data_IF_490426640959
#
_entry.id   IF_490426640959
#
_cell.length_a   1.000
_cell.length_b   1.000
_cell.length_c   1.000
_cell.angle_alpha   90.00
_cell.angle_beta   90.00
_cell.angle_gamma   90.00
#
_symmetry.space_group_name_H-M   'P 1'
#
loop_
_entity.id
_entity.type
_entity.pdbx_description
1 polymer ?
#
# COMPACT_ATOMS: atom_id res chain seq x y z
N UNK A 1 6.29 -18.73 -5.85
CA UNK A 1 5.66 -17.83 -5.86
C UNK A 1 6.14 -16.26 -6.39
N UNK A 2 5.27 -15.38 -7.65
CA UNK A 2 5.69 -14.56 -7.97
C UNK A 2 5.88 -13.31 -6.98
N UNK A 3 6.18 -12.07 -6.90
CA UNK A 3 6.86 -11.25 -5.78
C UNK A 3 5.33 -11.11 -5.49
N UNK A 4 4.38 -10.92 -6.56
CA UNK A 4 2.95 -10.54 -6.27
C UNK A 4 2.38 -11.18 -5.34
N UNK A 5 2.30 -12.25 -5.49
CA UNK A 5 2.10 -13.87 -4.99
C UNK A 5 2.45 -13.38 -3.41
N UNK A 6 3.74 -13.58 -3.46
CA UNK A 6 4.31 -13.06 -2.04
C UNK A 6 3.81 -12.07 -0.98
N UNK A 7 3.71 -11.04 -1.89
CA UNK A 7 3.18 -9.87 -1.70
C UNK A 7 1.86 -9.78 -1.03
N UNK A 8 0.98 -10.97 -1.90
CA UNK A 8 -0.59 -10.84 -1.04
C UNK A 8 -0.58 -11.53 -0.12
N UNK A 9 0.26 -12.44 0.06
CA UNK A 9 0.18 -12.93 1.50
C UNK A 9 0.57 -12.25 2.19
N UNK A 10 1.72 -11.48 2.34
CA UNK A 10 2.38 -10.45 3.34
C UNK A 10 0.77 -9.34 3.30
N UNK A 11 0.32 -8.89 2.52
CA UNK A 11 -0.06 -7.68 2.77
C UNK A 11 -2.09 -8.44 3.54
N UNK A 12 -2.53 -9.99 3.38
CA UNK A 12 -3.33 -10.57 3.84
C UNK A 12 -3.30 -11.16 5.85
N UNK A 13 -1.92 -11.08 5.89
CA UNK A 13 -1.20 -11.08 6.79
C UNK A 13 -1.06 -9.60 8.20
N UNK A 14 -0.61 -8.79 7.11
CA UNK A 14 -0.09 -7.18 8.22
C UNK A 14 -1.05 -6.40 8.07
N UNK A 15 -1.01 -6.19 6.59
CA UNK A 15 -1.88 -4.84 6.13
C UNK A 15 -3.54 -4.91 6.17
N UNK A 16 -4.05 -6.32 5.94
CA UNK A 16 -5.64 -6.10 6.04
C UNK A 16 -6.55 -5.71 7.18
N UNK A 17 -5.77 -5.58 8.36
CA UNK A 17 -6.50 -5.35 9.50
C UNK A 17 -6.85 -3.32 9.12
N UNK A 18 -6.38 -3.27 8.59
CA UNK A 18 -6.13 -1.45 8.63
C UNK A 18 -6.79 -1.03 7.36
N UNK A 19 -6.63 -1.77 6.01
CA UNK A 19 -6.40 -1.87 4.41
C UNK A 19 -7.94 -2.15 3.78
N UNK A 20 -8.14 -3.46 4.55
CA UNK A 20 -9.03 -4.34 4.01
C UNK A 20 -8.69 -5.06 3.06
N UNK A 21 -9.11 -6.69 2.91
CA UNK A 21 -8.53 -7.59 1.97
C UNK A 21 -8.63 -7.23 0.43
N UNK A 22 -9.29 -5.92 -0.06
CA UNK A 22 -9.14 -5.65 -1.18
C UNK A 22 -8.48 -4.35 -0.90
N UNK A 23 -7.64 -3.59 -0.12
CA UNK A 23 -7.55 -2.52 -0.16
C UNK A 23 -8.25 -1.14 -0.14
N UNK A 24 -9.65 -1.46 0.01
CA UNK A 24 -10.69 -0.62 0.27
C UNK A 24 -10.23 0.55 1.57
N UNK A 25 -9.72 0.27 2.22
CA UNK A 25 -9.13 1.31 2.99
C UNK A 25 -10.44 1.08 4.72
N UNK A 26 -10.13 1.06 6.15
CA UNK A 26 -10.63 1.14 6.89
C UNK A 26 -10.05 2.42 8.04
N UNK A 27 -9.15 1.63 8.44
CA UNK A 27 -8.16 2.91 9.50
C UNK A 27 -7.52 3.33 8.52
N UNK A 28 -6.63 2.82 7.56
CA UNK A 28 -5.77 3.43 6.68
C UNK A 28 -6.29 3.77 5.22
N UNK A 29 -5.70 4.15 4.43
CA UNK A 29 -6.79 4.59 3.37
C UNK A 29 -7.07 3.84 2.48
N UNK A 30 -7.91 4.17 1.31
CA UNK A 30 -7.89 3.32 0.49
C UNK A 30 -6.97 3.17 -0.49
N UNK A 31 -6.09 1.99 -1.08
CA UNK A 31 -5.07 2.30 -1.92
C UNK A 31 -5.45 1.66 -3.37
N UNK A 32 -6.83 1.54 -3.43
CA UNK A 32 -7.52 0.81 -5.01
C UNK A 32 -8.07 2.14 -5.61
N UNK A 33 -8.04 3.21 -5.38
CA UNK A 33 -8.18 4.73 -6.10
C UNK A 33 -7.08 5.28 -6.30
N UNK A 34 -7.06 6.52 -7.00
CA UNK A 34 -6.03 7.71 -7.46
C UNK A 34 -5.84 8.16 -6.48
N UNK A 35 -5.66 8.71 -5.65
CA UNK A 35 -5.67 9.33 -4.13
C UNK A 35 -4.74 8.60 -3.72
N UNK A 36 -3.35 9.29 -3.13
CA UNK A 36 -2.31 8.94 -2.51
C UNK A 36 -1.99 10.48 -1.15
N UNK A 37 -1.60 9.73 -0.15
CA UNK A 37 -1.58 10.43 1.40
C UNK A 37 -0.16 11.34 0.91
N UNK A 38 0.85 10.00 0.47
CA UNK A 38 2.58 9.77 1.07
C UNK A 38 2.94 9.93 -0.59
N UNK A 39 2.24 9.83 -1.54
CA UNK A 39 2.99 9.78 -2.91
C UNK A 39 2.59 8.80 -3.40
N UNK A 40 2.42 8.33 -4.77
CA UNK A 40 2.14 7.12 -5.38
C UNK A 40 3.24 7.03 -6.15
N UNK A 41 4.78 7.07 -6.51
CA UNK A 41 5.68 6.40 -7.15
C UNK A 41 5.81 5.10 -6.25
N UNK A 42 6.40 4.13 -7.03
CA UNK A 42 6.99 2.77 -6.79
C UNK A 42 7.45 3.07 -5.30
N UNK A 43 8.56 3.93 -5.16
CA UNK A 43 9.37 4.40 -4.13
C UNK A 43 9.04 4.80 -3.06
N UNK A 44 7.62 5.75 -3.60
CA UNK A 44 6.92 6.39 -2.47
C UNK A 44 6.26 5.46 -1.83
N UNK A 45 5.91 4.75 -2.20
CA UNK A 45 4.94 3.13 -1.39
C UNK A 45 5.93 2.60 -0.53
N UNK A 46 7.22 2.28 -0.93
CA UNK A 46 8.52 1.35 -0.47
C UNK A 46 8.75 2.21 1.00
N UNK A 47 9.07 3.75 0.64
CA UNK A 47 9.47 4.24 1.72
C UNK A 47 8.15 4.14 2.51
N UNK A 48 7.33 4.93 2.29
CA UNK A 48 5.97 4.52 3.39
C UNK A 48 5.99 3.76 3.86
N UNK A 49 6.11 2.10 3.81
CA UNK A 49 5.65 0.83 4.40
C UNK A 49 6.80 0.73 5.10
N UNK A 50 8.28 0.88 4.33
CA UNK A 50 9.55 0.71 5.35
C UNK A 50 9.90 1.28 6.63
N UNK A 51 9.40 2.94 6.43
CA UNK A 51 9.28 4.08 7.41
C UNK A 51 8.26 3.81 8.58
N UNK A 52 7.21 3.44 7.85
CA UNK A 52 5.70 3.31 8.79
C UNK A 52 5.10 4.99 8.66
N UNK A 53 4.00 5.64 9.11
CA UNK A 53 3.43 6.46 9.92
C UNK A 53 3.35 6.41 10.69
N UNK A 54 3.88 6.50 11.72
CA UNK A 54 4.18 6.18 13.18
C UNK A 54 2.88 7.23 14.03
N UNK A 55 2.72 8.88 13.89
CA UNK A 55 2.14 9.50 14.37
C UNK A 55 0.60 8.99 13.78
N UNK A 56 0.36 7.93 12.73
CA UNK A 56 -0.80 7.89 11.91
C UNK A 56 -1.08 6.61 12.29
N UNK A 57 -0.29 5.75 13.05
CA UNK A 57 -0.45 4.20 13.72
C UNK A 57 0.12 3.25 12.89
N UNK A 58 0.35 3.44 11.66
CA UNK A 58 1.12 2.70 10.39
C UNK A 58 2.37 2.34 10.93
N UNK A 59 2.29 1.38 11.26
CA UNK A 59 4.04 0.42 11.98
C UNK A 59 5.12 0.56 10.29
N UNK A 60 6.74 0.90 11.28
CA UNK A 60 7.32 0.84 10.45
C UNK A 60 7.84 -0.75 10.04
N UNK A 61 7.63 -1.29 8.98
CA UNK A 61 7.67 -2.90 8.24
C UNK A 61 9.00 -2.97 8.06
N UNK A 62 9.80 -2.03 7.96
CA UNK A 62 11.44 -2.12 7.29
C UNK A 62 11.98 -2.94 8.01
N UNK A 63 12.20 -3.15 9.40
CA UNK A 63 13.23 -3.59 10.01
C UNK A 63 12.77 -5.61 10.45
N UNK A 64 11.02 -5.41 10.26
CA UNK A 64 10.17 -6.81 10.50
C UNK A 64 10.09 -7.47 9.13
N UNK A 65 10.13 -7.11 7.99
CA UNK A 65 9.79 -7.98 6.62
C UNK A 65 11.15 -7.63 6.39
N UNK A 66 11.97 -6.82 5.78
CA UNK A 66 13.37 -6.78 5.32
C UNK A 66 12.99 -6.09 4.00
N UNK A 67 13.81 -5.69 3.36
CA UNK A 67 14.04 -4.66 2.04
C UNK A 67 12.88 -5.76 0.94
N UNK A 68 13.59 -7.05 0.95
CA UNK A 68 13.17 -8.28 -0.38
C UNK A 68 11.42 -8.18 0.22
N UNK A 69 10.93 -8.19 1.44
CA UNK A 69 9.57 -8.85 1.83
C UNK A 69 8.75 -7.16 1.80
N UNK A 70 8.71 -6.05 1.91
CA UNK A 70 8.81 -4.71 1.29
C UNK A 70 8.59 -4.31 0.12
N UNK A 71 9.26 -4.94 -0.86
CA UNK A 71 9.13 -5.01 -2.20
C UNK A 71 8.32 -5.79 -2.84
N UNK A 72 8.36 -7.11 -2.30
CA UNK A 72 6.96 -7.96 -2.45
C UNK A 72 5.60 -7.15 -2.59
N UNK A 73 5.14 -6.49 -1.20
CA UNK A 73 4.27 -6.25 -0.40
C UNK A 73 3.69 -5.37 -1.73
N UNK A 74 4.59 -4.05 -2.01
CA UNK A 74 4.75 -3.12 -2.55
C UNK A 74 4.42 -3.23 -4.20
N UNK A 75 4.87 -4.27 -4.44
CA UNK A 75 4.56 -5.22 -5.98
C UNK A 75 2.85 -5.68 -5.79
N UNK A 76 2.10 -6.13 -5.03
CA UNK A 76 1.00 -6.45 -4.45
C UNK A 76 0.29 -5.15 -4.38
N UNK A 77 0.81 -3.94 -3.85
CA UNK A 77 0.01 -2.83 -3.42
C UNK A 77 -0.53 -2.24 -5.04
N UNK A 78 0.65 -1.65 -5.79
CA UNK A 78 0.71 -1.59 -7.32
C UNK A 78 -0.19 -2.35 -8.21
N UNK A 79 -0.81 -3.30 -7.91
CA UNK A 79 -1.40 -4.25 -8.91
C UNK A 79 -3.51 -3.98 -8.45
N UNK A 80 -2.91 -3.61 -6.88
CA UNK A 80 -4.49 -2.76 -6.52
C UNK A 80 -5.21 -1.37 -7.09
N UNK A 81 -4.08 -0.70 -7.68
CA UNK A 81 -4.25 0.57 -8.11
C UNK A 81 -5.31 0.36 -9.15
N UNK A 82 -6.18 1.54 -9.27
CA UNK A 82 -7.30 1.90 -10.02
C UNK A 82 -8.43 0.47 -10.47
N UNK A 83 -8.18 -0.59 -9.41
CA UNK A 83 -9.24 -1.64 -9.20
C UNK A 83 -10.82 -0.81 -8.99
N UNK A 84 -10.54 0.88 -7.91
CA UNK A 84 -11.79 1.58 -7.59
C UNK A 84 -12.83 0.69 -6.62
N UNK A 85 -12.06 0.19 -5.83
CA UNK A 85 -12.82 -1.22 -4.60
C UNK A 85 -13.79 -0.04 -4.03
N UNK A 86 -15.56 -0.03 -3.86
CA UNK A 86 -16.22 0.53 -2.90
C UNK A 86 -15.39 0.29 -1.89
N UNK A 87 -15.27 1.89 -0.99
CA UNK A 87 -14.63 1.63 0.45
C UNK A 87 -14.62 3.18 0.87
N UNK A 88 -13.60 3.04 1.88
CA UNK A 88 -13.40 4.59 2.54
C UNK A 88 -13.17 5.64 1.44
N UNK A 89 -13.54 7.02 1.64
CA UNK A 89 -13.60 8.06 0.86
C UNK A 89 -12.23 8.37 0.60
N UNK A 90 -11.58 9.05 -0.69
CA UNK A 90 -10.64 9.57 -0.90
C UNK A 90 -9.76 10.22 -0.19
N UNK A 91 -8.53 9.98 -0.22
CA UNK A 91 -7.37 10.59 0.69
C UNK A 91 -6.23 11.29 0.09
N UNK A 92 -5.89 12.11 0.15
CA UNK A 92 -4.84 12.72 -0.11
C UNK A 92 -4.99 13.33 -1.85
N UNK A 93 -3.78 13.48 -2.32
CA UNK A 93 -3.60 14.07 -4.06
C UNK A 93 -4.19 13.24 -4.64
N UNK A 94 -4.48 13.51 -6.17
CA UNK A 94 -4.59 12.90 -7.38
C UNK A 94 -2.69 12.37 -7.68
N UNK A 95 -2.94 10.82 -7.59
CA UNK A 95 -1.84 10.69 -8.63
C UNK A 95 -1.87 10.58 -10.02
N UNK A 96 -1.54 10.87 -10.88
CA UNK A 96 -0.90 10.59 -12.04
C UNK A 96 0.27 10.61 -12.53
N UNK A 97 0.11 8.97 -13.16
CA UNK A 97 1.54 8.10 -13.44
C UNK A 97 1.84 8.84 -14.66
N UNK A 98 2.58 9.89 -15.01
CA UNK A 98 3.40 10.38 -15.48
C UNK A 98 3.95 9.88 -16.66
N UNK A 99 3.81 9.23 -17.49
CA UNK A 99 4.53 8.55 -18.54
C UNK A 99 5.88 9.19 -19.09
N UNK A 100 6.39 8.71 -18.63
CA UNK A 100 8.21 8.77 -19.22
C UNK A 100 8.19 7.98 -20.16
#
# INVERSE_FOLDING_TARGET
PSRVEQGREIFQTYCVVCHLEQGQGLVGPNLTDRFWIHGGKPMDIYNTVTNGVLDKGMAAWGNQLGPTRVQAVVAYVLTLRNTNVPGKDPQGDIYEETTQ
#
